data_IF_940571617249
#
_entry.id   IF_940571617249
#
_cell.length_a   1.000
_cell.length_b   1.000
_cell.length_c   1.000
_cell.angle_alpha   90.00
_cell.angle_beta   90.00
_cell.angle_gamma   90.00
#
_symmetry.space_group_name_H-M   'P 1'
#
loop_
_entity.id
_entity.type
_entity.pdbx_description
1 polymer ?
#
# COMPACT_ATOMS: atom_id res chain seq x y z
N UNK A 1 -57.10 -18.30 49.63
CA UNK A 1 -55.66 -18.75 49.41
C UNK A 1 -55.36 -18.39 48.20
N UNK A 2 -54.17 -17.55 48.16
CA UNK A 2 -53.67 -16.50 47.10
C UNK A 2 -52.26 -17.07 47.06
N UNK A 3 -51.82 -17.72 46.04
CA UNK A 3 -50.36 -17.85 46.03
C UNK A 3 -49.48 -16.52 45.46
N UNK A 4 -49.34 -16.03 45.75
CA UNK A 4 -47.61 -14.93 45.63
C UNK A 4 -47.19 -15.86 44.32
N UNK A 5 -46.54 -14.95 43.36
CA UNK A 5 -45.28 -15.26 42.86
C UNK A 5 -44.70 -14.35 43.17
N UNK A 6 -43.19 -15.31 43.22
CA UNK A 6 -42.13 -14.18 43.26
C UNK A 6 -41.38 -14.80 42.38
N UNK A 7 -40.62 -13.79 41.93
CA UNK A 7 -39.59 -13.93 40.51
C UNK A 7 -38.40 -14.24 40.85
N UNK A 8 -37.68 -14.52 39.60
CA UNK A 8 -36.33 -15.04 39.46
C UNK A 8 -35.70 -13.45 39.49
N UNK A 9 -34.47 -13.22 40.64
CA UNK A 9 -33.93 -12.60 40.36
C UNK A 9 -32.31 -12.46 39.87
N UNK A 10 -31.65 -11.71 39.03
CA UNK A 10 -30.53 -11.07 38.87
C UNK A 10 -29.57 -12.08 38.06
N UNK A 11 -29.43 -11.98 36.79
CA UNK A 11 -28.32 -12.30 36.24
C UNK A 11 -28.01 -11.60 34.88
N UNK A 12 -27.58 -10.14 35.35
CA UNK A 12 -27.49 -9.41 34.14
C UNK A 12 -26.05 -8.75 34.31
N UNK A 13 -25.39 -8.63 35.70
CA UNK A 13 -24.57 -7.50 35.96
C UNK A 13 -22.68 -8.40 35.29
N UNK A 14 -23.01 -9.26 34.88
CA UNK A 14 -21.79 -10.07 33.93
C UNK A 14 -21.06 -9.55 32.78
N UNK A 15 -21.81 -9.17 31.80
CA UNK A 15 -21.65 -8.66 30.53
C UNK A 15 -21.12 -7.15 30.26
N UNK A 16 -21.14 -6.61 30.89
CA UNK A 16 -20.29 -5.06 30.97
C UNK A 16 -19.17 -5.00 31.08
N UNK A 17 -18.32 -5.54 32.26
CA UNK A 17 -16.93 -6.19 32.64
C UNK A 17 -16.48 -6.53 31.50
N UNK A 18 -16.75 -7.54 30.75
CA UNK A 18 -16.05 -8.13 29.97
C UNK A 18 -15.98 -7.07 28.63
N UNK A 19 -16.79 -6.47 27.83
CA UNK A 19 -16.53 -5.55 26.92
C UNK A 19 -15.59 -4.42 27.18
N UNK A 20 -15.65 -3.58 28.47
CA UNK A 20 -15.05 -2.72 28.40
C UNK A 20 -13.54 -2.97 29.24
N UNK A 21 -12.96 -4.48 29.64
CA UNK A 21 -11.26 -5.18 29.24
C UNK A 21 -11.52 -5.25 28.10
N UNK A 22 -12.09 -5.90 27.52
CA UNK A 22 -11.55 -5.99 26.38
C UNK A 22 -11.27 -5.12 24.88
N UNK A 23 -12.12 -3.91 25.22
CA UNK A 23 -11.73 -2.62 24.71
C UNK A 23 -10.98 -1.73 25.28
N UNK A 24 -10.26 -1.58 26.33
CA UNK A 24 -9.27 -0.91 26.40
C UNK A 24 -8.10 -1.92 26.56
N UNK A 25 -7.99 -3.28 25.94
CA UNK A 25 -6.57 -4.13 25.34
C UNK A 25 -6.42 -3.31 24.04
N UNK A 26 -7.51 -3.30 23.49
CA UNK A 26 -7.55 -3.04 21.70
C UNK A 26 -7.17 -1.68 21.71
N UNK A 27 -7.46 -0.95 22.51
CA UNK A 27 -6.58 0.52 22.41
C UNK A 27 -4.86 0.80 22.92
N UNK A 28 -4.87 -0.45 23.48
CA UNK A 28 -3.40 -0.57 23.60
C UNK A 28 -2.60 -1.25 23.04
N UNK A 29 -3.13 -1.80 21.95
CA UNK A 29 -2.54 -2.29 21.28
C UNK A 29 -2.58 -1.48 19.53
N UNK A 30 -3.73 -0.27 19.57
CA UNK A 30 -3.33 0.54 17.98
C UNK A 30 -2.53 1.71 19.28
N UNK A 31 -2.31 1.41 20.32
CA UNK A 31 -1.15 2.38 20.22
C UNK A 31 0.35 2.27 20.30
N UNK A 32 0.75 1.16 20.27
CA UNK A 32 1.98 0.28 20.05
C UNK A 32 2.37 -0.56 19.16
N UNK A 33 1.24 0.02 17.97
CA UNK A 33 1.83 -0.19 16.27
C UNK A 33 3.25 0.49 15.90
N UNK A 34 3.65 0.54 15.19
CA UNK A 34 5.18 1.05 15.07
C UNK A 34 4.86 2.52 14.34
N UNK A 35 5.21 3.46 14.64
CA UNK A 35 5.01 4.94 14.65
C UNK A 35 5.08 5.25 13.25
N UNK A 36 5.42 4.12 12.24
CA UNK A 36 5.75 4.35 10.57
C UNK A 36 4.01 4.52 10.32
N UNK A 37 3.18 3.49 11.07
CA UNK A 37 1.85 3.65 10.28
C UNK A 37 1.09 4.84 10.60
N UNK A 38 1.07 5.62 11.45
CA UNK A 38 0.47 6.84 12.09
C UNK A 38 0.53 7.75 10.73
N UNK A 39 2.00 8.23 10.35
CA UNK A 39 2.50 9.11 9.68
C UNK A 39 3.46 8.48 8.81
N UNK A 40 3.26 7.52 7.49
CA UNK A 40 4.11 7.02 6.38
C UNK A 40 5.01 8.02 5.82
N UNK A 41 4.09 9.32 5.82
CA UNK A 41 4.77 10.36 4.45
C UNK A 41 5.99 11.03 4.86
N UNK A 42 6.35 11.67 6.04
CA UNK A 42 7.59 11.86 6.10
C UNK A 42 9.23 11.48 5.62
N UNK A 43 8.61 10.11 6.27
CA UNK A 43 9.79 9.04 6.29
C UNK A 43 9.89 8.34 4.74
N UNK A 44 8.85 8.57 4.52
CA UNK A 44 8.83 7.74 2.65
C UNK A 44 9.50 8.59 1.23
N UNK A 45 9.01 9.87 1.99
CA UNK A 45 9.43 10.92 0.64
C UNK A 45 10.84 10.98 1.03
N UNK A 46 10.97 11.34 1.98
CA UNK A 46 12.47 11.61 2.44
C UNK A 46 13.46 10.11 1.84
N UNK A 47 13.27 8.88 1.86
CA UNK A 47 13.70 7.87 1.36
C UNK A 47 13.30 7.42 -0.08
N UNK A 48 12.21 8.17 -0.73
CA UNK A 48 12.13 8.82 -2.61
C UNK A 48 13.10 9.43 -2.65
N UNK A 49 13.56 10.37 -1.93
CA UNK A 49 14.11 11.93 -2.41
C UNK A 49 15.48 11.85 -2.55
N UNK A 50 15.87 10.70 -1.69
CA UNK A 50 17.53 9.90 -1.40
C UNK A 50 17.98 9.29 -2.62
N UNK A 51 16.29 8.27 -3.09
CA UNK A 51 16.34 7.49 -4.37
C UNK A 51 16.64 8.53 -5.47
N UNK A 52 16.05 9.31 -5.44
CA UNK A 52 15.89 9.80 -6.43
C UNK A 52 16.95 10.86 -7.17
N UNK A 53 17.92 11.12 -5.49
CA UNK A 53 19.40 11.96 -6.07
C UNK A 53 20.28 10.58 -6.00
N UNK A 54 20.16 9.39 -5.72
CA UNK A 54 20.96 8.10 -6.05
C UNK A 54 21.02 8.20 -7.53
N UNK A 55 19.83 8.01 -7.85
CA UNK A 55 19.48 8.07 -9.37
C UNK A 55 20.17 9.11 -10.64
N UNK A 56 20.03 10.26 -9.95
CA UNK A 56 20.95 11.35 -10.29
C UNK A 56 22.43 11.83 -10.66
N UNK A 57 22.85 11.45 -8.93
CA UNK A 57 24.26 11.37 -9.18
C UNK A 57 24.84 10.23 -9.58
N UNK A 58 24.50 9.02 -9.24
CA UNK A 58 25.69 7.91 -9.68
C UNK A 58 25.29 7.49 -11.59
N UNK A 59 24.43 8.32 -11.93
CA UNK A 59 24.27 7.80 -13.49
C UNK A 59 25.44 8.93 -13.83
N UNK A 60 26.19 7.71 -15.02
CA UNK A 60 27.35 8.68 -15.74
C UNK A 60 26.55 9.34 -16.48
N UNK A 61 26.92 11.08 -17.02
CA UNK A 61 26.46 11.90 -17.75
C UNK A 61 26.36 11.67 -19.07
N UNK A 62 27.34 10.86 -19.95
CA UNK A 62 27.01 10.07 -21.16
C UNK A 62 25.71 9.06 -21.30
N UNK A 63 25.41 8.38 -20.38
CA UNK A 63 24.20 7.56 -19.86
C UNK A 63 23.14 8.89 -19.53
N UNK A 64 23.59 9.49 -18.79
CA UNK A 64 22.21 10.43 -18.64
C UNK A 64 21.46 11.02 -19.44
N UNK A 65 22.56 11.68 -20.80
CA UNK A 65 22.44 12.57 -21.73
C UNK A 65 21.14 11.79 -23.02
N UNK A 66 21.11 10.34 -22.98
CA UNK A 66 20.37 9.41 -24.01
C UNK A 66 19.00 9.24 -23.22
N UNK A 67 19.38 8.37 -21.99
CA UNK A 67 18.41 7.77 -20.96
C UNK A 67 17.66 8.57 -19.98
N UNK A 68 18.00 9.95 -19.76
CA UNK A 68 17.18 11.33 -18.56
C UNK A 68 15.50 10.51 -18.95
N UNK A 69 14.82 10.89 -19.97
CA UNK A 69 13.29 10.63 -19.99
C UNK A 69 12.97 9.21 -19.31
N UNK A 70 13.73 8.37 -19.46
CA UNK A 70 13.60 6.80 -19.05
C UNK A 70 14.04 6.63 -17.50
N UNK A 71 14.86 7.09 -17.08
CA UNK A 71 15.24 6.99 -16.01
C UNK A 71 14.38 8.12 -14.84
N UNK A 72 13.66 9.32 -15.41
CA UNK A 72 12.80 9.72 -14.31
C UNK A 72 11.32 8.83 -14.44
N UNK A 73 10.90 8.29 -15.75
CA UNK A 73 9.90 7.92 -15.84
C UNK A 73 10.26 6.39 -14.89
N UNK A 74 11.37 5.63 -14.49
CA UNK A 74 11.45 4.31 -14.05
C UNK A 74 11.14 5.36 -12.26
N UNK A 75 12.03 6.19 -12.07
CA UNK A 75 11.74 7.44 -10.88
C UNK A 75 10.22 7.43 -10.79
N UNK A 76 9.77 7.51 -11.34
CA UNK A 76 7.95 8.44 -11.08
C UNK A 76 7.16 6.72 -10.98
N UNK A 77 7.70 6.06 -11.66
CA UNK A 77 7.46 4.25 -11.77
C UNK A 77 7.44 3.77 -9.93
N UNK A 78 8.84 4.12 -9.24
CA UNK A 78 9.39 3.60 -7.98
C UNK A 78 8.11 4.40 -6.98
N UNK A 79 7.90 5.96 -7.24
CA UNK A 79 7.13 6.90 -6.44
C UNK A 79 5.84 6.13 -6.54
N UNK A 80 5.28 6.10 -7.55
CA UNK A 80 3.53 5.68 -7.61
C UNK A 80 3.63 4.19 -7.18
N UNK A 81 4.61 3.21 -7.57
CA UNK A 81 4.39 1.81 -6.43
C UNK A 81 4.69 2.02 -5.12
N UNK A 82 5.42 2.87 -4.49
CA UNK A 82 5.44 3.00 -3.15
C UNK A 82 4.45 3.42 -2.31
N UNK A 83 3.62 4.50 -3.12
CA UNK A 83 2.68 4.68 -2.62
C UNK A 83 1.33 4.07 -3.07
N UNK A 84 1.06 3.28 -3.94
CA UNK A 84 0.18 2.32 -3.62
C UNK A 84 0.40 1.22 -2.56
N UNK A 85 1.64 0.62 -2.30
CA UNK A 85 2.16 -0.32 -1.41
C UNK A 85 1.45 0.55 0.01
N UNK A 86 2.09 1.55 0.25
CA UNK A 86 1.78 2.01 2.08
C UNK A 86 -0.20 2.24 1.30
N UNK A 87 -0.57 2.62 0.71
CA UNK A 87 -2.66 2.95 0.88
C UNK A 87 -2.57 1.33 0.90
N UNK A 88 -2.09 0.26 0.31
CA UNK A 88 -2.69 -0.91 0.03
C UNK A 88 -2.47 -1.85 1.37
N UNK A 89 -1.37 -1.48 1.88
CA UNK A 89 -0.81 -2.05 3.41
C UNK A 89 -1.88 -1.30 4.69
N UNK A 90 -1.68 -0.26 4.66
CA UNK A 90 -2.67 0.84 5.46
C UNK A 90 -3.88 -0.45 5.17
N UNK A 91 -4.92 -0.27 3.99
CA UNK A 91 -6.29 -1.17 4.01
C UNK A 91 -5.92 -2.37 4.90
N UNK A 92 -4.69 -3.04 4.45
CA UNK A 92 -4.83 -4.45 5.10
C UNK A 92 -5.16 -4.38 6.73
N UNK A 93 -4.33 -3.23 6.96
CA UNK A 93 -4.38 -3.34 8.66
C UNK A 93 -5.16 -2.72 9.43
N UNK A 94 -5.98 -1.58 8.46
CA UNK A 94 -7.60 -0.98 9.16
C UNK A 94 -8.43 -1.66 8.93
N UNK A 95 -8.88 -2.89 8.09
CA UNK A 95 -10.08 -3.35 7.54
C UNK A 95 -9.74 -4.69 8.26
N UNK A 96 -9.56 -5.26 9.62
CA UNK A 96 -9.73 -6.34 10.33
C UNK A 96 -11.14 -7.08 10.41
N UNK A 97 -11.24 -8.25 9.96
CA UNK A 97 -12.82 -8.84 9.81
C UNK A 97 -13.52 -8.67 8.47
N UNK A 98 -12.85 -7.87 7.85
CA UNK A 98 -13.23 -7.60 6.57
C UNK A 98 -13.09 -8.78 5.25
N UNK A 99 -13.35 -8.75 4.07
CA UNK A 99 -13.15 -9.46 3.09
C UNK A 99 -12.18 -7.96 2.38
N UNK A 100 -12.36 -6.90 2.47
CA UNK A 100 -11.76 -6.07 2.03
C UNK A 100 -10.11 -6.06 2.13
N UNK A 101 -9.56 -6.64 2.77
CA UNK A 101 -8.45 -6.37 3.46
C UNK A 101 -7.57 -6.95 2.04
N UNK A 102 -7.84 -7.63 2.04
CA UNK A 102 -7.61 -8.96 0.84
C UNK A 102 -7.58 -7.93 -0.50
N UNK A 103 -8.24 -6.70 -0.92
CA UNK A 103 -7.95 -6.26 -1.91
C UNK A 103 -7.33 -5.22 -1.77
N UNK A 104 -6.95 -4.66 -0.74
CA UNK A 104 -5.73 -3.62 -0.28
C UNK A 104 -4.25 -4.95 -0.83
N UNK A 105 -4.31 -5.78 -0.16
CA UNK A 105 -2.75 -6.45 -0.33
C UNK A 105 -2.47 -7.07 -1.79
N UNK A 106 -3.91 -7.57 -2.44
CA UNK A 106 -3.60 -7.73 -3.69
C UNK A 106 -3.06 -7.17 -4.48
N UNK A 107 -3.46 -5.39 -4.87
CA UNK A 107 -3.41 -4.49 -5.33
C UNK A 107 -1.91 -4.24 -4.87
N UNK A 108 -1.46 -4.20 -3.57
CA UNK A 108 0.23 -3.91 -3.36
C UNK A 108 0.95 -5.09 -4.03
N UNK A 109 0.88 -6.21 -4.30
CA UNK A 109 1.75 -7.17 -4.85
C UNK A 109 2.16 -6.74 -6.38
N UNK A 110 0.40 -6.56 -6.39
CA UNK A 110 0.74 -6.36 -8.62
C UNK A 110 1.28 -4.90 -8.42
N UNK A 111 1.34 -3.93 -7.91
CA UNK A 111 2.32 -2.84 -8.01
C UNK A 111 3.37 -2.88 -7.58
N UNK A 112 3.77 -3.63 -6.78
CA UNK A 112 5.08 -4.22 -6.82
C UNK A 112 5.58 -4.66 -8.28
N UNK A 113 5.19 -6.17 -8.69
CA UNK A 113 5.32 -6.67 -9.15
C UNK A 113 5.68 -6.34 -10.44
N UNK A 114 4.74 -5.03 -10.69
CA UNK A 114 5.09 -3.86 -11.87
C UNK A 114 5.99 -3.03 -11.22
N UNK A 115 6.55 -2.70 -10.30
CA UNK A 115 7.74 -2.04 -10.33
C UNK A 115 9.00 -2.86 -10.50
N UNK A 116 8.61 -3.80 -9.73
CA UNK A 116 10.45 -4.64 -10.26
C UNK A 116 10.40 -4.78 -12.37
N UNK A 117 9.70 -5.14 -12.43
CA UNK A 117 9.25 -5.46 -13.78
C UNK A 117 9.89 -4.45 -14.65
N UNK A 118 9.13 -3.16 -14.22
CA UNK A 118 9.98 -1.82 -15.12
C UNK A 118 11.08 -1.47 -14.62
N UNK A 119 11.75 -1.64 -13.11
CA UNK A 119 13.09 -1.17 -12.97
C UNK A 119 13.84 -2.08 -13.81
N UNK A 120 13.63 -4.16 -13.90
CA UNK A 120 14.93 -4.61 -14.49
C UNK A 120 14.58 -4.47 -15.93
N UNK A 121 13.51 -4.54 -16.45
CA UNK A 121 13.27 -3.79 -18.08
C UNK A 121 14.41 -2.98 -18.34
N UNK A 122 14.00 -1.59 -17.62
CA UNK A 122 14.98 -0.63 -17.85
C UNK A 122 16.36 -0.49 -17.70
N UNK A 123 16.89 -1.37 -16.56
CA UNK A 123 18.22 -1.82 -16.22
C UNK A 123 18.99 -2.34 -17.62
N UNK A 124 17.92 -3.27 -18.12
CA UNK A 124 18.52 -4.23 -19.42
C UNK A 124 18.65 -3.84 -20.33
N UNK A 125 17.41 -2.27 -20.51
CA UNK A 125 17.71 -1.76 -21.86
C UNK A 125 18.59 -0.28 -22.01
N UNK A 126 18.79 -0.28 -20.64
CA UNK A 126 20.17 0.72 -20.68
C UNK A 126 21.22 0.11 -20.59
N UNK A 127 21.45 -0.95 -19.76
CA UNK A 127 22.83 -1.47 -19.54
C UNK A 127 23.39 -2.31 -20.91
N UNK A 128 22.13 -3.27 -21.61
CA UNK A 128 22.77 -4.18 -22.47
C UNK A 128 21.77 -3.47 -24.14
N UNK A 129 21.47 -2.56 -24.14
CA UNK A 129 21.13 -2.05 -25.45
C UNK A 129 19.42 -2.55 -25.84
N UNK A 130 18.69 -3.61 -24.89
CA UNK A 130 17.96 -4.68 -25.13
C UNK A 130 16.93 -4.93 -24.05
N UNK A 131 15.90 -4.49 -24.39
CA UNK A 131 14.66 -5.11 -23.40
C UNK A 131 14.75 -7.11 -22.86
N UNK A 132 14.07 -6.62 -21.97
CA UNK A 132 13.84 -8.13 -21.40
C UNK A 132 12.78 -9.03 -22.03
N UNK A 133 12.06 -8.03 -22.52
CA UNK A 133 10.89 -8.38 -23.36
C UNK A 133 10.82 -8.15 -25.02
N UNK A 134 11.31 -8.77 -25.55
CA UNK A 134 11.78 -8.27 -27.20
C UNK A 134 10.40 -7.85 -27.94
N UNK A 135 9.13 -8.96 -26.92
CA UNK A 135 8.01 -8.15 -28.18
C UNK A 135 7.47 -6.89 -27.94
N UNK A 136 8.03 -6.61 -26.90
CA UNK A 136 7.41 -5.40 -26.35
C UNK A 136 8.59 -3.93 -27.21
N UNK A 137 9.44 -4.36 -28.18
CA UNK A 137 11.13 -3.65 -28.06
C UNK A 137 10.39 -1.66 -28.75
N UNK A 138 9.02 -2.00 -29.23
CA UNK A 138 8.75 -0.61 -30.33
C UNK A 138 7.69 -0.04 -29.70
N UNK A 139 6.95 -0.71 -28.42
CA UNK A 139 6.78 -0.17 -27.53
C UNK A 139 7.09 -0.11 -25.79
N UNK A 140 6.95 1.34 -25.31
CA UNK A 140 6.87 1.40 -24.02
C UNK A 140 6.48 0.72 -22.82
N UNK A 141 6.80 -0.73 -22.60
CA UNK A 141 6.56 -1.50 -21.49
C UNK A 141 6.38 -0.73 -20.15
N UNK A 142 7.10 0.49 -19.91
CA UNK A 142 7.17 0.97 -19.33
C UNK A 142 5.53 2.10 -18.51
N UNK A 143 5.26 2.32 -19.97
CA UNK A 143 3.77 3.26 -20.29
C UNK A 143 2.85 2.23 -19.52
N UNK A 144 2.90 1.03 -19.99
CA UNK A 144 2.14 0.38 -19.92
C UNK A 144 1.66 -0.43 -18.62
N UNK A 145 3.04 -0.18 -17.94
CA UNK A 145 3.36 -0.57 -16.02
C UNK A 145 2.49 0.14 -15.33
N UNK A 146 3.01 1.64 -15.85
CA UNK A 146 2.63 2.83 -15.58
C UNK A 146 0.71 3.06 -15.09
N UNK A 147 0.31 2.55 -16.52
CA UNK A 147 -1.14 2.40 -16.51
C UNK A 147 -1.90 1.45 -15.86
N UNK A 148 -1.03 0.25 -15.62
CA UNK A 148 -1.76 -0.88 -14.74
C UNK A 148 -1.68 0.05 -12.74
N UNK A 149 -0.11 0.61 -12.84
CA UNK A 149 -0.26 1.48 -11.65
C UNK A 149 -1.21 2.14 -11.01
N UNK A 150 -1.96 2.97 -12.29
CA UNK A 150 -2.76 4.15 -11.98
C UNK A 150 -4.07 3.38 -11.52
N UNK A 151 -4.44 2.26 -12.36
CA UNK A 151 -5.57 1.61 -12.38
C UNK A 151 -5.84 0.68 -10.79
N UNK A 152 -4.47 -0.21 -10.24
CA UNK A 152 -4.44 -0.26 -9.06
C UNK A 152 -4.49 0.91 -7.95
N UNK A 153 -3.83 2.01 -7.77
CA UNK A 153 -4.40 2.90 -7.41
C UNK A 153 -5.66 3.62 -7.24
N UNK A 154 -6.39 3.77 -8.59
CA UNK A 154 -7.99 4.48 -8.54
C UNK A 154 -9.03 3.20 -7.65
N UNK A 155 -8.50 1.43 -8.00
CA UNK A 155 -9.24 0.42 -7.22
C UNK A 155 -9.02 0.66 -5.32
N UNK A 156 -7.84 0.99 -5.19
CA UNK A 156 -7.34 1.24 -3.94
C UNK A 156 -8.30 2.09 -3.57
N UNK A 157 -8.37 3.31 -4.47
CA UNK A 157 -8.86 4.51 -3.79
C UNK A 157 -10.22 4.22 -4.01
N UNK A 158 -11.30 3.69 -4.50
CA UNK A 158 -11.99 3.09 -4.38
C UNK A 158 -12.46 2.43 -3.26
N UNK A 159 -11.68 1.47 -2.79
CA UNK A 159 -12.33 0.79 -1.66
C UNK A 159 -11.99 1.66 -0.46
N UNK A 160 -11.30 2.34 -0.72
CA UNK A 160 -11.21 3.32 1.00
C UNK A 160 -12.15 4.57 1.25
N UNK A 161 -12.73 4.61 -0.19
CA UNK A 161 -14.33 5.50 -0.62
C UNK A 161 -15.66 4.39 0.06
N UNK A 162 -14.99 3.11 -0.19
CA UNK A 162 -16.71 2.25 0.39
C UNK A 162 -16.37 2.07 2.06
N UNK A 163 -15.08 2.13 2.65
CA UNK A 163 -15.22 2.18 4.01
C UNK A 163 -15.50 3.23 4.53
N UNK A 164 -15.04 4.01 4.10
CA UNK A 164 -15.28 5.57 4.55
C UNK A 164 -16.81 5.74 5.06
N UNK A 165 -17.71 4.85 3.69
CA UNK A 165 -18.96 5.18 3.45
C UNK A 165 -19.74 4.68 4.80
N UNK A 166 -19.53 3.52 4.83
CA UNK A 166 -19.83 2.51 6.69
C UNK A 166 -19.44 3.44 8.04
N UNK A 167 -18.58 4.35 7.91
CA UNK A 167 -18.93 4.91 9.10
C UNK A 167 -20.05 6.24 9.13
#
# INVERSE_FOLDING_TARGET
MSSEQNAPENDKESGDIIESEEQRSYDEYLEMGPSFFEDPWPKTVLVLTLIGLGIVLLTPVDVWAVWNYTLLGMYGLIIIASAGTIIGLRIWFTTEGSRLKYGGIANAIVVIACAVLGVADTLSWVGLGRSLFPQFSDSPLLSFLLVIQIFCLYSIWLLRRVIRGEE
#
